data_IF_420003323399
#
_entry.id   IF_420003323399
#
_cell.length_a   1.000
_cell.length_b   1.000
_cell.length_c   1.000
_cell.angle_alpha   90.00
_cell.angle_beta   90.00
_cell.angle_gamma   90.00
#
_symmetry.space_group_name_H-M   'P 1'
#
loop_
_entity.id
_entity.type
_entity.pdbx_description
1 polymer ?
#
# COMPACT_ATOMS: atom_id res chain seq x y z
N UNK A 1 6.37 -14.22 19.98
CA UNK A 1 5.15 -12.83 20.44
C UNK A 1 5.88 -11.52 20.13
N UNK A 2 6.96 -10.93 20.14
CA UNK A 2 7.96 -9.85 19.95
C UNK A 2 7.11 -9.38 18.54
N UNK A 3 7.19 -9.98 17.48
CA UNK A 3 7.28 -9.71 15.72
C UNK A 3 5.64 -9.74 15.76
N UNK A 4 4.74 -10.30 16.23
CA UNK A 4 3.26 -10.05 15.87
C UNK A 4 3.01 -9.01 16.29
N UNK A 5 3.17 -8.25 17.49
CA UNK A 5 3.02 -7.23 18.14
C UNK A 5 3.47 -5.73 16.88
N UNK A 6 4.55 -6.09 16.68
CA UNK A 6 5.65 -5.08 16.11
C UNK A 6 4.84 -5.26 14.27
N UNK A 7 4.59 -6.66 13.91
CA UNK A 7 3.93 -6.69 12.24
C UNK A 7 2.29 -6.20 12.71
N UNK A 8 1.81 -6.64 13.81
CA UNK A 8 0.40 -5.36 14.32
C UNK A 8 0.01 -4.22 14.08
N UNK A 9 1.34 -3.15 14.75
CA UNK A 9 1.59 -1.92 14.65
C UNK A 9 2.02 -1.37 13.25
N UNK A 10 2.85 -2.62 12.77
CA UNK A 10 2.93 -1.75 11.49
C UNK A 10 2.12 -1.93 10.00
N UNK A 11 1.20 -2.82 10.45
CA UNK A 11 0.15 -2.92 9.37
C UNK A 11 -0.96 -1.70 10.04
N UNK A 12 -1.84 -1.45 11.30
CA UNK A 12 -2.36 -0.65 11.82
C UNK A 12 -2.12 1.07 10.95
N UNK A 13 -0.65 0.91 11.39
CA UNK A 13 -0.39 2.41 11.27
C UNK A 13 -0.51 2.77 9.62
N UNK A 14 -0.24 1.68 8.43
CA UNK A 14 0.07 2.50 7.02
C UNK A 14 -1.51 1.37 6.52
N UNK A 15 -2.03 0.54 7.06
CA UNK A 15 -3.31 -0.29 6.08
C UNK A 15 -4.33 1.12 5.27
N UNK A 16 -4.11 1.85 5.97
CA UNK A 16 -5.24 3.00 5.81
C UNK A 16 -4.39 3.50 4.36
N UNK A 17 -3.21 4.12 4.38
CA UNK A 17 -3.18 4.35 2.71
C UNK A 17 -3.00 3.70 2.00
N UNK A 18 -2.45 1.82 2.50
CA UNK A 18 -2.19 1.14 1.23
C UNK A 18 -3.85 0.85 0.36
N UNK A 19 -4.98 0.59 1.64
CA UNK A 19 -5.89 0.68 0.81
C UNK A 19 -6.32 1.74 -0.12
N UNK A 20 -6.14 3.05 0.42
CA UNK A 20 -6.64 4.35 -0.10
C UNK A 20 -5.78 4.48 -1.66
N UNK A 21 -4.50 3.79 -1.79
CA UNK A 21 -3.65 3.54 -3.14
C UNK A 21 -4.27 2.40 -3.97
N UNK A 22 -5.11 1.43 -3.30
CA UNK A 22 -5.47 0.28 -4.34
C UNK A 22 -6.95 0.30 -4.53
N UNK A 23 -7.67 1.71 -3.93
CA UNK A 23 -8.85 2.13 -4.77
C UNK A 23 -8.57 2.93 -5.69
N UNK A 24 -8.12 3.72 -5.56
CA UNK A 24 -7.75 4.66 -6.64
C UNK A 24 -6.91 4.08 -8.02
N UNK A 25 -6.09 3.29 -7.60
CA UNK A 25 -5.55 2.01 -9.11
C UNK A 25 -6.76 1.65 -9.22
N UNK A 26 -7.59 0.87 -8.65
CA UNK A 26 -8.27 0.17 -8.95
C UNK A 26 -9.56 0.85 -10.14
N UNK A 27 -9.33 1.99 -9.72
CA UNK A 27 -10.76 3.05 -9.94
C UNK A 27 -10.24 3.55 -11.22
N UNK A 28 -8.93 3.44 -11.43
CA UNK A 28 -8.00 3.67 -12.76
C UNK A 28 -7.50 2.80 -13.43
N UNK A 29 -7.82 1.50 -13.28
CA UNK A 29 -8.00 0.48 -13.94
C UNK A 29 -9.25 0.25 -14.81
N UNK A 30 -10.02 0.47 -13.72
CA UNK A 30 -11.75 0.16 -14.70
C UNK A 30 -12.03 1.59 -15.00
N UNK A 31 -11.87 2.66 -14.93
CA UNK A 31 -12.86 4.01 -15.52
C UNK A 31 -11.35 4.92 -16.28
N UNK A 32 -10.17 4.12 -16.49
CA UNK A 32 -9.07 5.41 -16.60
C UNK A 32 -8.45 6.29 -15.74
N UNK A 33 -7.17 6.99 -15.86
CA UNK A 33 -6.96 8.02 -14.89
C UNK A 33 -7.60 9.38 -15.39
N UNK A 34 -9.00 9.62 -16.11
CA UNK A 34 -9.63 10.44 -15.83
C UNK A 34 -10.85 10.84 -14.98
N UNK A 35 -11.06 9.60 -14.51
CA UNK A 35 -12.24 8.74 -13.66
C UNK A 35 -11.52 9.52 -11.89
N UNK A 36 -10.12 9.59 -11.77
CA UNK A 36 -9.74 10.12 -10.89
C UNK A 36 -9.92 11.35 -10.21
N UNK A 37 -10.09 11.72 -8.53
CA UNK A 37 -10.18 13.29 -8.35
C UNK A 37 -9.07 13.64 -8.88
N UNK A 38 -8.91 15.05 -8.30
CA UNK A 38 -7.81 15.98 -8.47
C UNK A 38 -6.78 15.98 -7.29
N UNK A 39 -7.65 15.62 -6.19
CA UNK A 39 -7.11 15.08 -4.91
C UNK A 39 -6.30 13.91 -4.97
N UNK A 40 -7.04 12.68 -5.69
CA UNK A 40 -6.69 11.29 -5.45
C UNK A 40 -5.39 11.25 -6.93
N UNK A 41 -5.12 11.87 -7.73
CA UNK A 41 -4.20 12.27 -9.02
C UNK A 41 -3.06 12.66 -7.96
N UNK A 42 -3.40 13.74 -6.90
CA UNK A 42 -2.07 14.41 -6.55
C UNK A 42 -1.86 13.62 -5.72
N UNK A 43 -2.18 12.48 -4.76
CA UNK A 43 -2.29 11.84 -3.99
C UNK A 43 -1.41 10.56 -3.98
N UNK A 44 -1.66 9.55 -5.29
CA UNK A 44 -1.39 9.04 -5.93
C UNK A 44 0.15 8.68 -5.90
N UNK A 45 1.00 9.46 -6.34
CA UNK A 45 2.65 9.59 -6.30
C UNK A 45 3.63 9.32 -4.94
N UNK A 46 2.37 9.99 -4.00
CA UNK A 46 2.73 9.98 -2.68
C UNK A 46 2.29 8.31 -1.57
N UNK A 47 1.25 8.21 -2.10
CA UNK A 47 0.98 6.98 -1.70
C UNK A 47 1.33 5.93 -2.14
N UNK A 48 1.84 5.80 -3.44
CA UNK A 48 2.81 4.42 -4.20
C UNK A 48 4.15 4.75 -3.46
N UNK A 49 4.95 5.79 -3.07
CA UNK A 49 6.17 5.58 -2.43
C UNK A 49 6.26 5.19 -0.91
N UNK A 50 5.08 5.41 -0.58
CA UNK A 50 4.45 4.83 1.02
C UNK A 50 4.12 3.65 0.46
N UNK A 51 4.45 3.05 -0.15
CA UNK A 51 3.85 1.64 -0.19
C UNK A 51 4.94 0.46 -0.69
N UNK A 52 5.72 1.03 -1.59
CA UNK A 52 7.18 0.92 -1.82
C UNK A 52 7.93 0.64 -0.62
N UNK A 53 8.11 1.68 -0.02
CA UNK A 53 8.89 1.66 1.42
C UNK A 53 8.00 0.78 2.43
N UNK A 54 6.80 0.66 2.49
CA UNK A 54 6.11 -0.44 3.63
C UNK A 54 6.75 -1.76 2.82
N UNK A 55 6.80 -2.03 1.48
CA UNK A 55 7.63 -3.37 0.97
C UNK A 55 8.85 -3.23 1.44
N UNK A 56 9.50 -3.06 1.50
CA UNK A 56 11.41 -2.30 1.97
C UNK A 56 11.15 -2.81 3.22
N UNK A 57 10.79 -2.46 4.49
CA UNK A 57 10.51 -2.75 5.95
C UNK A 57 10.03 -4.25 5.65
N UNK A 58 8.58 -4.71 5.29
CA UNK A 58 8.22 -5.82 5.23
C UNK A 58 9.28 -6.86 5.06
N UNK A 59 9.56 -6.95 3.78
CA UNK A 59 10.60 -7.63 3.66
C UNK A 59 12.45 -7.71 4.14
N UNK A 60 12.71 -6.46 4.94
CA UNK A 60 13.71 -6.39 5.86
C UNK A 60 13.33 -7.04 7.06
N UNK A 61 12.23 -7.20 7.65
CA UNK A 61 12.25 -7.51 9.32
C UNK A 61 11.05 -8.76 9.40
N UNK A 62 11.25 -9.64 7.95
CA UNK A 62 10.43 -10.35 7.77
C UNK A 62 8.96 -10.58 8.59
N UNK A 63 8.23 -9.83 8.51
CA UNK A 63 6.79 -9.53 9.18
C UNK A 63 5.76 -10.42 8.83
N UNK A 64 5.27 -10.34 7.80
CA UNK A 64 4.06 -10.82 7.18
C UNK A 64 4.28 -11.76 5.97
N UNK A 65 4.34 -12.76 5.21
CA UNK A 65 4.02 -13.48 3.92
C UNK A 65 2.51 -12.60 3.34
N UNK A 66 1.75 -12.51 3.60
CA UNK A 66 0.11 -12.12 3.25
C UNK A 66 0.08 -10.21 3.14
N UNK A 67 1.19 -9.57 4.29
CA UNK A 67 1.36 -8.19 3.85
C UNK A 67 2.14 -8.39 2.83
N UNK A 68 3.16 -8.90 2.38
CA UNK A 68 4.49 -8.78 1.38
C UNK A 68 3.81 -8.88 0.87
N UNK A 69 3.28 -9.44 0.04
CA UNK A 69 2.66 -10.58 -0.98
C UNK A 69 1.34 -9.41 -1.65
N UNK A 70 0.82 -8.86 -0.66
CA UNK A 70 -0.30 -7.88 -1.04
C UNK A 70 0.46 -6.33 -1.56
N UNK A 71 1.64 -6.03 -0.56
CA UNK A 71 2.29 -4.91 -1.14
C UNK A 71 2.86 -5.04 -2.08
N UNK A 72 3.60 -5.92 -2.80
CA UNK A 72 4.17 -6.48 -3.67
C UNK A 72 3.23 -6.77 -5.04
N UNK A 73 2.12 -6.80 -4.86
CA UNK A 73 1.28 -6.62 -5.76
C UNK A 73 0.53 -4.99 -6.35
N UNK A 74 0.47 -4.55 -5.18
CA UNK A 74 0.28 -3.26 -5.09
C UNK A 74 1.29 -2.60 -5.52
N UNK A 75 2.59 -2.88 -5.68
CA UNK A 75 3.51 -2.20 -6.01
C UNK A 75 3.87 -2.24 -8.08
N UNK A 76 3.14 -3.51 -8.44
CA UNK A 76 3.71 -4.38 -9.35
C UNK A 76 2.24 -3.57 -10.88
N UNK A 77 1.08 -3.01 -10.15
CA UNK A 77 0.27 -2.38 -11.23
C UNK A 77 0.53 -1.04 -11.90
#
# INVERSE_FOLDING_TARGET
>A
MSDLLKSYRFREEREADWRKLDLILTRAENSGVKALTDDEMTALPRLYRQAVSSLSVARSISLDQNVTAYLESLCTR
#
